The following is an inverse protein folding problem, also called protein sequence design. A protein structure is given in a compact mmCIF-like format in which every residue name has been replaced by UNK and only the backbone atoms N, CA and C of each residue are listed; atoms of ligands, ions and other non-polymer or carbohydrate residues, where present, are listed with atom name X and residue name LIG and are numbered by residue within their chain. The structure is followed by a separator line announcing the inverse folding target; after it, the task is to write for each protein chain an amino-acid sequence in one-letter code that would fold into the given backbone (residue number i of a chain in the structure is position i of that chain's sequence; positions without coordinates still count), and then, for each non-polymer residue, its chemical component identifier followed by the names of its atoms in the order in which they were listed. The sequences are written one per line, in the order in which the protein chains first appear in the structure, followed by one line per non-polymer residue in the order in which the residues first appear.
data_IF_315749214580
#
_entry.id   IF_315749214580
#
_cell.length_a   1.000
_cell.length_b   1.000
_cell.length_c   1.000
_cell.angle_alpha   90.00
_cell.angle_beta   90.00
_cell.angle_gamma   90.00
#
_symmetry.space_group_name_H-M   'P 1'
#
loop_
_entity.id
_entity.type
_entity.pdbx_description
1 polymer ?
#
# COMPACT_ATOMS: atom_id res chain seq x y z
N UNK A 1 28.87 -1.15 -1.15
CA UNK A 1 29.57 -1.09 -0.70
C UNK A 1 29.79 0.48 -0.03
N UNK A 2 29.35 1.39 -1.35
CA UNK A 2 29.53 2.85 -0.73
C UNK A 2 28.67 3.46 0.39
N UNK A 3 27.06 2.86 0.65
CA UNK A 3 26.42 3.22 1.63
C UNK A 3 26.78 3.13 3.18
N UNK A 4 27.37 1.02 2.93
CA UNK A 4 28.41 0.67 4.36
C UNK A 4 29.07 2.16 4.34
N UNK A 5 29.93 2.49 3.14
CA UNK A 5 31.27 3.51 3.57
C UNK A 5 30.86 4.75 4.66
N UNK A 6 29.77 5.11 3.77
CA UNK A 6 28.96 6.36 4.33
C UNK A 6 28.32 6.30 5.81
N UNK A 7 27.85 5.45 6.38
CA UNK A 7 27.53 4.69 7.69
C UNK A 7 28.58 4.57 8.45
N UNK A 8 30.07 3.91 7.95
CA UNK A 8 30.94 3.64 8.90
C UNK A 8 31.68 5.16 9.22
N UNK A 9 31.63 5.98 8.06
CA UNK A 9 32.43 7.40 8.55
C UNK A 9 31.11 8.23 9.09
N UNK A 10 29.93 8.19 9.29
CA UNK A 10 29.19 8.58 10.44
C UNK A 10 28.95 8.11 11.90
N UNK A 11 30.19 7.05 11.84
CA UNK A 11 30.32 5.90 13.34
C UNK A 11 29.12 5.00 13.35
N UNK A 12 28.39 4.58 12.46
CA UNK A 12 27.58 3.02 12.34
C UNK A 12 28.24 2.02 12.04
N UNK A 13 27.96 1.13 12.49
CA UNK A 13 28.44 -0.11 12.04
C UNK A 13 28.00 -0.63 10.71
N UNK A 14 27.03 -0.62 10.51
CA UNK A 14 26.01 -0.62 8.79
C UNK A 14 25.39 0.23 8.37
N UNK A 15 24.86 0.25 7.40
CA UNK A 15 24.10 1.14 6.64
C UNK A 15 22.06 1.00 7.13
N UNK A 16 21.90 0.07 7.64
CA UNK A 16 20.78 -0.56 8.29
C UNK A 16 20.73 -0.14 9.85
N UNK A 17 21.63 -0.36 10.02
CA UNK A 17 22.30 0.47 11.89
C UNK A 17 21.72 2.44 11.49
N UNK A 18 22.38 2.72 10.46
CA UNK A 18 22.29 4.35 10.25
C UNK A 18 21.38 4.63 10.20
N UNK A 19 20.35 3.96 9.13
CA UNK A 19 19.09 4.11 8.30
C UNK A 19 17.76 3.83 9.79
N UNK A 20 18.10 2.71 10.18
CA UNK A 20 16.75 2.35 11.26
C UNK A 20 17.32 3.10 12.47
N UNK A 21 17.73 4.15 12.91
CA UNK A 21 18.04 5.16 14.25
C UNK A 21 16.40 5.91 14.10
N UNK A 22 16.21 6.17 12.57
CA UNK A 22 15.35 7.31 12.25
C UNK A 22 13.91 6.29 12.26
N UNK A 23 13.29 5.08 12.56
CA UNK A 23 12.42 3.96 12.29
C UNK A 23 11.71 3.53 13.15
N UNK A 24 10.27 3.47 13.40
CA UNK A 24 9.80 2.74 14.34
C UNK A 24 10.41 1.28 15.04
N UNK A 25 10.69 0.74 14.07
CA UNK A 25 11.73 -0.55 14.37
C UNK A 25 12.91 -0.59 14.88
N UNK A 26 13.61 0.38 14.90
CA UNK A 26 14.83 0.82 15.75
C UNK A 26 16.16 0.56 15.28
N UNK A 27 16.01 -0.86 15.00
CA UNK A 27 17.16 -1.71 14.89
C UNK A 27 16.97 -2.49 13.95
N UNK A 28 18.29 -3.72 13.71
CA UNK A 28 17.77 -4.45 12.77
C UNK A 28 17.37 -5.57 13.41
N UNK A 29 17.15 -6.19 14.40
CA UNK A 29 16.68 -7.24 15.32
C UNK A 29 15.24 -7.30 15.21
N UNK A 30 14.61 -6.05 15.45
CA UNK A 30 13.14 -5.88 15.44
C UNK A 30 12.85 -5.93 13.93
N UNK A 31 13.13 -5.60 13.29
CA UNK A 31 13.13 -6.08 11.62
C UNK A 31 13.28 -7.36 10.88
N UNK A 32 14.07 -7.79 11.57
CA UNK A 32 14.22 -9.75 11.42
C UNK A 32 13.55 -10.11 12.17
N UNK A 33 12.70 -9.94 13.67
CA UNK A 33 12.07 -10.56 14.25
C UNK A 33 10.45 -10.89 13.69
N UNK A 34 10.28 -9.04 13.26
CA UNK A 34 8.85 -8.95 12.48
C UNK A 34 8.93 -10.11 11.56
N UNK A 35 10.30 -10.16 10.34
CA UNK A 35 10.22 -10.87 8.96
C UNK A 35 10.22 -12.15 9.14
N UNK A 36 10.85 -12.46 10.12
CA UNK A 36 10.94 -14.06 10.60
C UNK A 36 9.37 -14.80 11.49
N UNK A 37 8.72 -13.71 12.09
CA UNK A 37 7.84 -14.00 12.98
C UNK A 37 6.33 -14.34 11.35
N UNK A 38 6.32 -13.32 10.70
CA UNK A 38 5.76 -13.54 9.54
C UNK A 38 5.90 -14.61 8.47
N UNK A 39 7.43 -14.99 8.37
CA UNK A 39 7.84 -16.56 7.62
C UNK A 39 6.94 -17.28 8.23
N UNK A 40 7.24 -17.41 9.66
CA UNK A 40 6.64 -18.44 10.30
C UNK A 40 5.31 -19.24 10.40
N UNK A 41 4.64 -17.82 10.46
CA UNK A 41 3.29 -17.91 10.42
C UNK A 41 3.01 -18.68 8.97
N UNK A 42 2.98 -17.79 7.92
CA UNK A 42 2.79 -17.93 6.36
C UNK A 42 3.30 -19.16 5.55
N UNK A 43 4.36 -19.38 5.82
CA UNK A 43 4.87 -20.05 5.15
C UNK A 43 4.46 -21.78 4.87
N UNK A 44 3.54 -22.24 6.16
CA UNK A 44 2.86 -23.68 5.99
C UNK A 44 1.74 -23.35 4.92
N UNK A 45 0.94 -22.18 4.99
CA UNK A 45 -0.08 -21.98 3.84
C UNK A 45 0.20 -21.92 2.65
N UNK A 46 1.57 -20.90 2.36
CA UNK A 46 2.24 -20.63 1.18
C UNK A 46 2.71 -21.95 0.09
N UNK A 47 2.82 -22.65 0.85
CA UNK A 47 3.45 -24.37 0.57
C UNK A 47 1.98 -25.38 0.35
N UNK A 48 0.97 -24.97 1.14
CA UNK A 48 -0.09 -25.40 0.22
C UNK A 48 -0.58 -24.96 -0.84
N UNK A 49 -0.59 -23.46 -1.02
CA UNK A 49 -1.31 -22.87 -2.40
C UNK A 49 -0.53 -23.02 -3.27
N UNK A 50 1.08 -22.82 -3.21
CA UNK A 50 1.91 -24.01 -4.28
C UNK A 50 1.52 -25.17 -4.79
N UNK A 51 1.22 -25.96 -4.19
CA UNK A 51 0.54 -27.68 -4.19
C UNK A 51 -0.67 -27.25 -4.73
N UNK A 52 -1.31 -26.42 -4.48
CA UNK A 52 -2.96 -26.57 -5.41
C UNK A 52 -2.85 -25.90 -6.97
N UNK A 53 -1.87 -25.18 -6.95
CA UNK A 53 -1.53 -24.49 -8.16
C UNK A 53 -0.97 -25.47 -8.96
N UNK A 54 0.39 -25.92 -8.56
CA UNK A 54 0.93 -27.41 -9.60
C UNK A 54 0.01 -28.18 -9.59
N UNK A 55 -0.76 -28.74 -8.69
CA UNK A 55 -2.10 -29.89 -9.06
C UNK A 55 -2.58 -29.24 -10.25
N UNK A 56 -3.39 -28.52 -10.34
CA UNK A 56 -3.79 -27.98 -11.41
C UNK A 56 -2.95 -27.81 -12.58
N UNK A 57 -2.00 -27.03 -12.78
CA UNK A 57 -1.18 -27.40 -13.88
C UNK A 57 -0.75 -28.99 -14.41
N UNK A 58 -0.45 -29.70 -13.21
CA UNK A 58 -0.58 -30.74 -14.03
C UNK A 58 -1.30 -31.64 -14.82
N UNK A 59 -2.69 -31.70 -14.06
CA UNK A 59 -3.90 -32.11 -14.18
C UNK A 59 -3.96 -31.31 -15.88
N UNK A 60 -3.43 -30.38 -16.37
CA UNK A 60 -3.73 -29.97 -17.82
C UNK A 60 -1.74 -30.18 -18.86
N UNK A 61 -0.76 -30.38 -17.82
CA UNK A 61 0.01 -30.71 -18.63
C UNK A 61 1.06 -31.63 -19.11
N UNK A 62 0.61 -32.57 -17.32
CA UNK A 62 0.89 -33.56 -17.33
C UNK A 62 1.62 -34.17 -16.00
N UNK A 63 2.43 -34.89 -15.41
CA UNK A 63 2.74 -35.11 -14.09
C UNK A 63 3.94 -33.96 -14.29
N UNK A 64 4.79 -34.34 -14.66
CA UNK A 64 6.42 -34.43 -14.92
C UNK A 64 6.53 -32.42 -14.96
N UNK A 65 4.95 -31.71 -15.75
CA UNK A 65 5.26 -30.47 -15.26
C UNK A 65 5.59 -29.74 -13.76
N UNK A 66 6.46 -28.61 -14.06
CA UNK A 66 6.33 -27.75 -12.51
C UNK A 66 6.51 -26.58 -13.23
N UNK A 67 5.94 -25.94 -12.34
CA UNK A 67 5.52 -24.53 -12.10
C UNK A 67 6.48 -23.62 -11.75
N UNK A 68 6.77 -22.45 -12.78
CA UNK A 68 7.69 -22.04 -12.78
C UNK A 68 7.43 -20.34 -12.41
N UNK A 69 8.13 -19.37 -12.06
CA UNK A 69 7.90 -17.85 -11.43
C UNK A 69 7.16 -17.42 -12.77
N UNK A 70 7.28 -17.87 -14.11
CA UNK A 70 6.55 -17.36 -15.03
C UNK A 70 5.03 -17.79 -15.36
N UNK A 71 5.06 -19.17 -14.56
CA UNK A 71 4.13 -20.08 -14.90
C UNK A 71 2.47 -19.50 -13.56
N UNK A 72 3.17 -19.08 -12.87
CA UNK A 72 2.87 -18.76 -11.28
C UNK A 72 1.24 -17.93 -11.24
N UNK A 73 1.07 -16.81 -12.44
CA UNK A 73 0.22 -15.87 -12.61
C UNK A 73 -0.55 -16.51 -13.18
N UNK A 74 -0.76 -17.05 -14.44
CA UNK A 74 -1.59 -18.25 -15.33
C UNK A 74 -2.46 -18.90 -14.20
N UNK A 75 -1.44 -19.85 -13.74
CA UNK A 75 -2.59 -20.75 -13.17
C UNK A 75 -3.22 -20.19 -12.09
N UNK A 76 -2.34 -19.40 -11.67
CA UNK A 76 -3.19 -18.73 -10.14
C UNK A 76 -4.37 -17.98 -10.45
N UNK A 77 -4.58 -16.83 -11.30
CA UNK A 77 -5.87 -16.35 -11.79
C UNK A 77 -7.22 -17.60 -12.20
N UNK A 78 -6.39 -18.74 -12.92
CA UNK A 78 -7.28 -20.12 -13.08
C UNK A 78 -7.67 -20.65 -12.40
N UNK A 79 -7.05 -21.15 -11.49
CA UNK A 79 -7.27 -21.47 -9.36
C UNK A 79 -8.63 -21.02 -9.11
N UNK A 80 -7.99 -19.20 -8.98
CA UNK A 80 -8.97 -18.48 -8.51
C UNK A 80 -10.36 -17.95 -8.94
N UNK A 81 -10.52 -18.53 -10.70
CA UNK A 81 -11.52 -18.64 -11.15
C UNK A 81 -12.49 -19.83 -10.82
N UNK A 82 -11.83 -20.73 -10.99
CA UNK A 82 -11.80 -22.75 -11.14
C UNK A 82 -12.98 -22.45 -9.12
N UNK A 83 -11.85 -21.31 -8.44
CA UNK A 83 -12.70 -21.89 -6.91
C UNK A 83 -13.60 -20.94 -6.30
N UNK A 84 -13.66 -20.04 -7.13
CA UNK A 84 -14.53 -18.67 -6.72
C UNK A 84 -15.63 -18.25 -8.26
N UNK A 85 -15.27 -19.11 -8.96
CA UNK A 85 -16.51 -18.18 -9.98
C UNK A 85 -16.62 -16.75 -10.12
N UNK A 86 -14.78 -16.33 -10.11
CA UNK A 86 -14.68 -14.60 -10.44
C UNK A 86 -13.33 -14.35 -10.71
N UNK A 87 -14.03 -13.36 -12.07
CA UNK A 87 -12.99 -12.66 -12.45
C UNK A 87 -12.69 -10.87 -12.97
N UNK A 88 -11.33 -10.88 -13.26
CA UNK A 88 -11.62 -9.06 -13.25
C UNK A 88 -12.63 -8.39 -13.66
N UNK A 89 -13.12 -9.16 -15.21
CA UNK A 89 -14.04 -8.55 -16.61
C UNK A 89 -15.62 -8.90 -16.04
N UNK A 90 -16.00 -9.82 -15.00
CA UNK A 90 -16.73 -9.65 -14.33
C UNK A 90 -17.44 -8.29 -13.42
N UNK A 91 -15.68 -7.96 -12.33
CA UNK A 91 -16.09 -6.60 -12.26
C UNK A 91 -16.59 -5.26 -12.99
N UNK A 92 -14.95 -5.26 -13.24
CA UNK A 92 -14.91 -3.98 -14.30
C UNK A 92 -16.26 -3.02 -14.78
N UNK A 93 -16.97 -3.94 -15.37
CA UNK A 93 -17.92 -2.94 -15.35
C UNK A 93 -18.81 -2.29 -14.49
N UNK A 94 -18.74 -2.19 -12.86
CA UNK A 94 -19.43 -1.54 -12.02
C UNK A 94 -18.11 -0.91 -11.42
N UNK A 95 -16.76 -0.50 -11.87
CA UNK A 95 -15.90 -0.20 -11.56
C UNK A 95 -15.89 1.11 -12.82
N UNK A 96 -16.68 2.06 -13.39
CA UNK A 96 -16.50 2.99 -14.31
C UNK A 96 -15.68 4.11 -13.10
N UNK A 97 -14.34 4.64 -13.84
CA UNK A 97 -13.97 5.60 -12.68
C UNK A 97 -14.13 6.75 -12.17
N UNK A 98 -15.28 7.24 -12.86
CA UNK A 98 -16.23 8.71 -12.36
C UNK A 98 -16.57 8.13 -10.75
N UNK A 99 -17.25 6.97 -11.21
CA UNK A 99 -18.38 6.49 -10.25
C UNK A 99 -16.88 6.19 -8.96
N UNK A 100 -16.23 5.39 -9.45
CA UNK A 100 -15.21 5.25 -8.33
C UNK A 100 -14.39 6.58 -7.68
N UNK A 101 -14.42 7.70 -8.56
CA UNK A 101 -13.91 8.54 -7.83
C UNK A 101 -15.23 9.39 -6.57
N UNK A 102 -15.99 9.58 -7.30
CA UNK A 102 -16.90 9.44 -6.46
C UNK A 102 -17.73 8.96 -5.16
N UNK A 103 -17.11 7.46 -5.59
CA UNK A 103 -16.80 6.47 -3.94
C UNK A 103 -15.75 6.98 -3.21
N UNK A 104 -14.40 7.17 -3.47
CA UNK A 104 -13.42 7.51 -2.76
C UNK A 104 -13.72 8.70 -2.04
N UNK A 105 -14.39 10.28 -2.63
CA UNK A 105 -14.64 11.28 -2.47
C UNK A 105 -15.85 10.66 -1.20
N UNK A 106 -16.86 10.72 -1.80
CA UNK A 106 -17.27 9.95 -0.64
C UNK A 106 -17.47 9.83 0.93
N UNK A 107 -16.92 8.37 0.21
CA UNK A 107 -15.42 7.90 2.12
C UNK A 107 -15.15 8.63 2.76
N UNK A 108 -14.31 9.92 2.08
CA UNK A 108 -13.81 10.76 2.65
C UNK A 108 -14.55 12.00 3.73
N UNK A 109 -15.70 12.14 2.70
CA UNK A 109 -16.96 12.63 3.34
C UNK A 109 -17.54 12.33 4.52
N UNK A 110 -17.95 10.99 4.18
CA UNK A 110 -18.54 10.38 5.29
C UNK A 110 -17.97 10.12 6.21
N UNK A 111 -16.01 9.55 6.85
CA UNK A 111 -15.20 9.62 7.80
C UNK A 111 -14.85 10.72 8.11
N UNK A 112 -14.79 12.00 7.06
CA UNK A 112 -14.31 13.00 8.07
C UNK A 112 -14.97 14.08 7.77
N UNK A 113 -16.35 14.40 7.07
CA UNK A 113 -16.91 15.54 6.58
C UNK A 113 -16.63 16.59 5.59
N UNK A 114 -15.07 16.07 4.86
CA UNK A 114 -14.88 16.78 3.88
C UNK A 114 -15.05 17.06 2.67
N UNK A 115 -15.44 18.13 2.06
CA UNK A 115 -15.77 18.41 0.83
C UNK A 115 -15.12 18.34 -0.30
N UNK A 116 -15.14 18.41 -1.57
CA UNK A 116 -14.07 18.25 -2.57
C UNK A 116 -15.32 19.29 -3.70
N UNK A 117 -14.53 20.14 -4.33
CA UNK A 117 -15.15 20.75 -5.36
C UNK A 117 -14.23 21.53 -6.23
N UNK A 118 -14.27 20.89 -8.03
CA UNK A 118 -13.50 21.15 -8.77
C UNK A 118 -13.25 22.26 -9.28
N UNK A 119 -12.27 22.97 -9.63
CA UNK A 119 -11.80 24.02 -9.83
C UNK A 119 -11.12 24.38 -11.25
N UNK A 120 -11.46 24.71 -12.37
CA UNK A 120 -10.98 24.62 -13.24
C UNK A 120 -10.01 25.86 -13.78
N UNK A 121 -9.80 27.00 -12.42
CA UNK A 121 -9.09 28.06 -12.40
C UNK A 121 -7.64 27.68 -12.05
N UNK A 122 -7.94 26.94 -11.02
CA UNK A 122 -6.68 26.10 -10.75
C UNK A 122 -5.66 25.63 -12.10
N UNK A 123 -4.31 26.49 -12.32
CA UNK A 123 -3.27 25.98 -13.27
C UNK A 123 -2.95 24.60 -13.45
N UNK A 124 -3.18 23.53 -14.06
CA UNK A 124 -2.80 21.91 -13.87
C UNK A 124 -2.05 21.95 -14.96
N UNK A 125 -0.71 20.79 -14.98
CA UNK A 125 0.28 20.95 -16.05
C UNK A 125 0.31 19.77 -16.71
N UNK A 126 -0.96 19.19 -17.05
CA UNK A 126 -1.48 18.12 -18.48
C UNK A 126 -3.04 18.81 -18.48
N UNK A 127 -3.24 18.22 -19.61
CA UNK A 127 -4.99 18.82 -19.96
C UNK A 127 -5.87 17.57 -19.08
N UNK A 128 -5.21 16.06 -18.80
CA UNK A 128 -5.80 15.49 -18.49
C UNK A 128 -5.72 15.46 -16.85
N UNK A 129 -5.66 16.10 -16.42
CA UNK A 129 -5.46 16.73 -14.63
C UNK A 129 -6.44 17.28 -14.71
N UNK A 130 -6.97 17.19 -13.38
CA UNK A 130 -8.29 17.52 -12.68
C UNK A 130 -7.31 18.36 -11.07
N UNK A 131 -7.95 19.29 -10.97
CA UNK A 131 -7.48 20.14 -9.63
C UNK A 131 -8.89 20.70 -9.16
N UNK A 132 -8.83 19.95 -7.60
CA UNK A 132 -9.96 20.01 -7.15
C UNK A 132 -9.65 21.12 -5.52
N UNK A 133 -10.33 22.06 -5.06
CA UNK A 133 -10.61 22.39 -3.85
C UNK A 133 -11.27 21.61 -2.76
N UNK A 134 -10.86 21.30 -1.96
CA UNK A 134 -11.07 20.74 -0.79
C UNK A 134 -11.29 21.42 0.60
N UNK A 135 -12.19 21.24 1.50
CA UNK A 135 -13.06 22.03 2.20
C UNK A 135 -13.54 20.70 3.48
N UNK A 136 -12.62 21.42 4.71
CA UNK A 136 -13.11 20.86 5.83
C UNK A 136 -14.81 20.90 6.30
N UNK A 137 -15.32 19.94 7.25
CA UNK A 137 -16.15 20.07 8.05
C UNK A 137 -16.84 21.46 8.37
N UNK A 138 -16.06 22.61 8.44
CA UNK A 138 -16.88 24.06 9.07
C UNK A 138 -16.63 24.26 7.67
N UNK A 139 -16.37 24.01 6.27
CA UNK A 139 -15.97 24.90 5.40
C UNK A 139 -15.22 25.51 5.03
N UNK A 140 -14.05 25.62 5.84
CA UNK A 140 -12.57 26.13 6.04
C UNK A 140 -11.84 25.17 4.35
N UNK A 141 -11.39 26.25 3.72
CA UNK A 141 -10.57 25.42 3.06
C UNK A 141 -9.27 24.96 3.66
N UNK A 142 -8.77 23.44 2.80
CA UNK A 142 -8.26 22.52 3.70
C UNK A 142 -6.80 22.08 2.86
N UNK A 143 -7.25 22.25 1.36
CA UNK A 143 -6.15 21.50 0.76
C UNK A 143 -6.81 22.14 -1.08
N UNK A 144 -5.62 21.66 -1.77
CA UNK A 144 -6.18 21.74 -3.59
C UNK A 144 -5.26 19.83 -3.88
N UNK A 145 -6.25 19.31 -4.00
CA UNK A 145 -6.12 18.37 -4.83
C UNK A 145 -5.91 17.72 -6.30
N UNK A 146 -4.49 17.17 -6.54
CA UNK A 146 -4.88 17.12 -7.98
C UNK A 146 -4.92 15.67 -8.18
N UNK A 147 -5.70 15.26 -9.48
CA UNK A 147 -5.96 13.97 -9.89
C UNK A 147 -5.18 13.61 -11.02
N UNK A 148 -4.55 12.30 -11.30
CA UNK A 148 -3.84 12.47 -12.50
C UNK A 148 -4.02 10.73 -13.10
N UNK A 149 -4.71 9.86 -13.90
CA UNK A 149 -5.53 9.02 -13.79
C UNK A 149 -5.14 8.29 -14.71
N UNK A 150 -4.47 9.02 -16.33
CA UNK A 150 -4.35 8.35 -17.05
C UNK A 150 -2.46 7.83 -17.79
N UNK A 151 -2.08 6.76 -18.22
CA UNK A 151 -0.68 6.67 -19.24
C UNK A 151 -0.55 7.48 -19.96
N UNK A 152 0.62 8.05 -20.47
CA UNK A 152 1.13 9.00 -21.27
C UNK A 152 2.70 8.72 -21.42
N UNK A 153 3.21 9.28 -22.90
CA UNK A 153 4.76 9.32 -23.02
C UNK A 153 5.22 10.55 -21.45
N UNK A 154 6.71 10.00 -21.27
CA UNK A 154 7.05 11.07 -20.43
C UNK A 154 6.68 10.70 -19.03
N UNK A 155 5.28 9.67 -18.40
CA UNK A 155 4.85 9.60 -17.19
C UNK A 155 4.96 8.48 -16.89
N UNK A 156 6.22 8.14 -15.60
CA UNK A 156 6.60 6.82 -14.82
C UNK A 156 5.18 5.56 -14.75
N UNK A 157 6.01 4.66 -14.93
CA UNK A 157 4.26 3.44 -14.34
C UNK A 157 4.98 3.44 -12.97
N UNK A 158 3.85 3.29 -12.13
CA UNK A 158 3.18 2.87 -11.31
C UNK A 158 2.20 3.75 -10.85
N UNK A 159 1.78 3.75 -9.37
CA UNK A 159 1.05 4.82 -8.58
C UNK A 159 1.65 5.85 -7.78
N UNK A 160 1.55 6.80 -7.62
CA UNK A 160 2.51 7.64 -6.40
C UNK A 160 1.26 9.22 -5.93
N UNK A 161 1.69 9.18 -4.91
CA UNK A 161 1.01 10.43 -4.11
C UNK A 161 2.28 11.44 -4.12
N UNK A 162 2.16 12.73 -4.62
CA UNK A 162 3.14 13.73 -4.43
C UNK A 162 2.72 15.00 -3.37
N UNK A 163 3.15 15.72 -2.69
CA UNK A 163 2.97 17.05 -2.45
C UNK A 163 3.67 18.05 -3.10
N UNK A 164 3.45 18.82 -3.83
CA UNK A 164 3.67 20.07 -4.52
C UNK A 164 4.22 21.47 -3.46
N UNK A 165 3.43 21.47 -3.21
CA UNK A 165 3.27 22.48 -1.65
C UNK A 165 2.94 21.77 -0.17
N UNK A 166 3.47 21.82 1.09
CA UNK A 166 3.30 20.80 2.39
C UNK A 166 2.37 22.31 3.27
N UNK A 167 2.14 21.60 4.20
CA UNK A 167 1.22 22.53 4.75
C UNK A 167 2.44 22.71 6.21
N UNK A 168 2.34 24.55 7.02
CA UNK A 168 3.15 24.98 7.37
C UNK A 168 2.62 25.77 8.50
N UNK A 169 2.66 26.13 9.62
CA UNK A 169 2.19 27.54 10.06
C UNK A 169 3.40 28.46 10.32
N UNK A 170 2.92 29.82 10.08
CA UNK A 170 3.40 31.03 9.59
C UNK A 170 3.84 31.13 11.78
N UNK A 171 4.87 31.49 12.09
CA UNK A 171 5.06 31.72 13.65
C UNK A 171 4.40 33.24 13.72
N UNK A 172 4.95 34.14 12.63
CA UNK A 172 4.72 35.42 13.18
C UNK A 172 3.15 35.72 12.88
N UNK A 173 2.94 35.66 11.81
CA UNK A 173 1.39 35.56 11.60
C UNK A 173 0.12 34.72 12.45
N UNK A 174 0.79 33.65 12.67
CA UNK A 174 -0.38 32.73 12.39
C UNK A 174 -1.14 31.81 11.46
N UNK A 175 -0.62 32.50 10.16
CA UNK A 175 -1.35 31.96 9.09
C UNK A 175 -1.03 30.34 8.93
N UNK A 176 -1.36 29.86 8.26
CA UNK A 176 -1.56 28.30 7.85
C UNK A 176 -1.92 28.12 6.77
N UNK A 177 -0.60 28.03 6.11
CA UNK A 177 -0.38 27.73 4.68
C UNK A 177 -0.83 26.51 4.63
N UNK A 178 -1.87 26.05 3.46
CA UNK A 178 -2.25 24.66 3.03
C UNK A 178 -1.60 24.17 1.89
N UNK A 179 -1.75 22.80 2.18
CA UNK A 179 -1.00 21.89 1.34
C UNK A 179 -2.13 21.69 -0.47
N UNK A 180 -0.54 21.61 -1.55
CA UNK A 180 -1.25 20.72 -2.65
C UNK A 180 -0.43 19.75 -3.11
N UNK A 181 -1.75 18.70 -2.73
CA UNK A 181 -1.10 17.32 -3.22
C UNK A 181 -1.77 16.91 -4.43
N UNK A 182 -1.05 15.63 -4.97
CA UNK A 182 -1.53 15.20 -6.53
C UNK A 182 -1.53 13.11 -6.01
N UNK A 183 -2.95 13.04 -6.74
CA UNK A 183 -2.27 11.84 -6.79
C UNK A 183 -2.08 11.35 -8.26
N UNK A 184 -0.96 10.31 -8.32
CA UNK A 184 -1.05 10.36 -10.33
C UNK A 184 -0.71 8.27 -10.04
N UNK A 185 -1.26 7.93 -11.06
CA UNK A 185 -1.74 6.59 -11.52
C UNK A 185 -1.10 6.38 -12.80
N UNK A 186 -1.60 5.34 -13.50
CA UNK A 186 -1.50 4.65 -14.47
C UNK A 186 -3.01 3.84 -15.33
N UNK A 187 -3.80 3.89 -15.23
CA UNK A 187 -5.14 3.53 -14.85
C UNK A 187 -5.88 3.20 -16.22
N UNK A 188 -6.37 2.20 -16.76
CA UNK A 188 -7.19 2.13 -17.48
C UNK A 188 -7.46 3.12 -18.38
N UNK A 189 -6.97 3.40 -19.90
CA UNK A 189 -7.80 4.39 -20.40
C UNK A 189 -9.01 4.47 -21.49
N UNK A 190 -10.16 5.30 -21.17
CA UNK A 190 -11.04 5.55 -21.86
C UNK A 190 -10.91 4.87 -23.17
N UNK A 191 -11.80 3.92 -24.45
CA UNK A 191 -11.72 4.27 -25.63
C UNK A 191 -12.92 5.02 -26.01
N UNK A 192 -12.76 4.93 -27.29
CA UNK A 192 -13.76 6.00 -28.02
C UNK A 192 -15.34 5.95 -27.71
N UNK A 193 -15.62 3.94 -27.27
CA UNK A 193 -16.95 3.50 -27.15
C UNK A 193 -17.02 3.05 -25.87
N UNK A 194 -15.40 3.11 -24.62
CA UNK A 194 -15.94 2.83 -23.50
C UNK A 194 -15.15 3.91 -22.88
N UNK A 195 -16.09 4.04 -21.29
CA UNK A 195 -15.18 4.69 -20.07
C UNK A 195 -14.38 3.96 -19.89
N UNK A 196 -13.74 4.59 -18.61
CA UNK A 196 -12.27 3.99 -18.15
C UNK A 196 -12.92 3.16 -17.22
N UNK A 197 -12.67 1.51 -17.21
CA UNK A 197 -13.29 0.78 -16.51
C UNK A 197 -11.90 -0.07 -16.09
N UNK A 198 -11.58 0.28 -14.79
CA UNK A 198 -11.00 -0.18 -13.63
C UNK A 198 -11.20 -1.51 -13.42
N UNK A 199 -9.67 -1.87 -13.10
CA UNK A 199 -9.96 -3.06 -11.96
C UNK A 199 -9.97 -3.39 -11.01
N UNK A 200 -10.04 -4.28 -10.03
CA UNK A 200 -10.26 -4.30 -8.63
C UNK A 200 -8.66 -3.76 -8.21
N UNK A 201 -7.94 -4.52 -8.36
CA UNK A 201 -6.71 -3.77 -7.84
C UNK A 201 -6.24 -2.05 -8.57
N UNK A 202 -7.08 -1.80 -9.50
CA UNK A 202 -7.17 -0.05 -9.88
C UNK A 202 -7.97 0.78 -8.63
N UNK A 203 -9.13 0.15 -8.23
CA UNK A 203 -9.80 0.75 -7.00
C UNK A 203 -8.91 0.50 -6.03
N UNK A 204 -8.07 -0.30 -5.86
CA UNK A 204 -7.18 -0.49 -4.56
C UNK A 204 -6.49 0.47 -4.36
N UNK A 205 -5.67 0.67 -5.34
CA UNK A 205 -4.45 1.28 -5.71
C UNK A 205 -5.22 3.05 -5.80
N UNK A 206 -6.31 3.51 -6.09
CA UNK A 206 -6.79 4.38 -5.63
C UNK A 206 -7.19 4.83 -4.73
N UNK A 207 -7.66 4.16 -3.59
CA UNK A 207 -7.76 4.01 -2.14
C UNK A 207 -6.41 4.68 -1.68
N UNK A 208 -5.38 3.30 -1.38
CA UNK A 208 -3.72 3.53 -1.45
C UNK A 208 -3.67 5.06 -1.70
N UNK A 209 -3.11 5.28 -2.54
CA UNK A 209 -2.75 6.61 -3.13
C UNK A 209 -3.56 8.12 -2.74
N UNK A 210 -4.99 7.76 -2.50
CA UNK A 210 -5.51 8.89 -1.36
C UNK A 210 -5.77 8.50 0.05
N UNK A 211 -5.14 7.94 0.65
CA UNK A 211 -4.75 7.29 1.88
C UNK A 211 -3.50 8.56 2.32
N UNK A 212 -2.57 8.45 1.55
CA UNK A 212 -1.49 9.42 1.24
C UNK A 212 -2.17 10.96 1.17
N UNK A 213 -2.79 10.97 0.48
CA UNK A 213 -3.22 12.04 -0.03
C UNK A 213 -3.99 13.01 1.54
N UNK A 214 -4.94 12.20 2.01
CA UNK A 214 -5.15 12.68 3.05
C UNK A 214 -4.66 12.91 4.27
N UNK A 215 -3.73 12.07 4.27
CA UNK A 215 -1.91 12.46 5.36
C UNK A 215 -1.57 13.42 5.22
N UNK A 216 -1.27 13.76 3.69
CA UNK A 216 -1.30 15.47 3.46
C UNK A 216 -1.77 16.55 3.54
N UNK A 217 -3.32 16.13 2.84
CA UNK A 217 -4.16 17.32 2.88
C UNK A 217 -4.51 17.77 4.73
N UNK A 218 -4.69 16.67 5.37
CA UNK A 218 -5.08 16.83 6.95
C UNK A 218 -3.68 17.50 7.70
N UNK A 219 -2.77 17.22 6.95
CA UNK A 219 -1.44 18.13 7.87
C UNK A 219 -1.93 19.31 8.69
N UNK A 220 -1.35 19.16 9.61
CA UNK A 220 -1.45 20.15 10.77
C UNK A 220 -0.19 20.52 11.67
N UNK A 221 0.62 20.86 11.02
CA UNK A 221 2.26 21.35 11.98
C UNK A 221 2.83 22.48 11.68
N UNK A 222 3.41 22.80 12.93
CA UNK A 222 4.24 24.45 12.62
C UNK A 222 5.49 23.85 11.66
N UNK A 223 5.60 22.91 11.53
CA UNK A 223 7.63 22.91 10.72
C UNK A 223 6.75 22.36 9.20
N UNK A 224 7.22 23.09 8.01
CA UNK A 224 7.09 22.25 6.96
C UNK A 224 7.64 20.66 6.52
N UNK A 225 8.68 20.59 7.29
CA UNK A 225 9.92 19.62 7.30
C UNK A 225 9.43 18.35 8.06
N UNK A 226 8.32 18.58 8.91
CA UNK A 226 7.40 17.77 9.84
C UNK A 226 6.02 16.92 9.71
N UNK A 227 5.45 18.30 8.36
CA UNK A 227 4.02 18.21 7.66
C UNK A 227 4.08 16.87 6.42
N UNK A 228 2.87 16.31 7.30
CA UNK A 228 1.86 15.54 6.20
C UNK A 228 3.09 13.98 6.03
N UNK A 229 3.08 13.69 4.80
CA UNK A 229 3.69 12.62 4.66
C UNK A 229 5.35 12.54 5.47
N UNK A 230 5.79 13.81 5.78
CA UNK A 230 7.40 13.70 6.19
C UNK A 230 7.35 12.90 7.90
N UNK A 231 7.24 11.84 8.03
CA UNK A 231 7.14 10.57 8.57
C UNK A 231 8.30 9.94 8.77
N UNK A 232 8.44 8.86 9.92
CA UNK A 232 9.65 7.65 9.24
C UNK A 232 8.98 6.66 8.38
N UNK A 233 9.94 6.14 7.82
CA UNK A 233 9.09 5.60 6.52
C UNK A 233 8.59 4.16 6.62
N UNK A 234 9.00 3.94 8.15
CA UNK A 234 8.20 2.41 7.80
C UNK A 234 6.79 2.77 9.16
N UNK A 235 6.18 4.06 8.72
CA UNK A 235 4.88 4.35 9.34
C UNK A 235 4.32 5.14 8.08
N UNK A 236 4.60 5.45 6.60
CA UNK A 236 4.31 6.76 6.06
C UNK A 236 3.26 5.48 5.31
N UNK A 237 3.39 4.25 4.89
CA UNK A 237 2.04 3.32 4.60
C UNK A 237 1.06 2.83 5.12
N UNK A 238 0.51 2.89 6.44
CA UNK A 238 -0.46 3.18 7.50
C UNK A 238 -1.48 4.16 6.87
N UNK A 239 -1.49 5.22 6.68
CA UNK A 239 -2.68 5.94 5.97
C UNK A 239 -3.02 5.44 4.60
N UNK A 240 -2.41 4.95 4.05
CA UNK A 240 -2.58 4.33 2.59
C UNK A 240 -3.08 2.53 2.71
N UNK A 241 -2.97 2.05 3.38
CA UNK A 241 -2.96 0.93 3.49
C UNK A 241 -4.45 0.30 4.04
N UNK A 242 -4.36 1.19 5.38
CA UNK A 242 -5.47 1.30 6.16
C UNK A 242 -6.83 1.70 5.32
N UNK A 243 -6.67 2.62 4.14
CA UNK A 243 -7.70 2.67 3.18
C UNK A 243 -7.75 1.79 2.18
N UNK A 244 -7.49 0.77 2.08
CA UNK A 244 -7.65 -0.82 0.72
C UNK A 244 -8.22 -0.99 1.41
N UNK A 245 -8.54 -1.95 2.48
CA UNK A 245 -9.68 -2.53 3.57
C UNK A 245 -10.57 -2.37 3.22
N UNK A 246 -10.85 -0.79 2.79
CA UNK A 246 -12.33 -0.60 2.64
C UNK A 246 -13.01 -0.82 1.21
N UNK A 247 -11.76 -1.60 0.58
CA UNK A 247 -12.19 -1.80 -1.06
C UNK A 247 -13.15 -3.19 -1.09
N UNK A 248 -13.21 -3.76 0.10
CA UNK A 248 -13.70 -5.57 -0.31
C UNK A 248 -15.00 -5.35 1.05
N UNK A 249 -15.19 -3.85 1.45
CA UNK A 249 -16.58 -3.43 2.39
C UNK A 249 -17.66 -3.47 1.52
N UNK A 250 -18.74 -4.41 1.98
CA UNK A 250 -20.18 -4.27 1.33
C UNK A 250 -20.56 -3.02 1.60
N UNK A 251 -20.68 -2.19 2.71
CA UNK A 251 -21.21 -1.17 2.87
C UNK A 251 -20.89 0.12 1.79
N UNK A 252 -19.50 0.14 1.64
CA UNK A 252 -18.21 1.08 0.95
C UNK A 252 -18.67 0.70 -0.70
N UNK A 253 -18.78 -0.22 -1.26
CA UNK A 253 -19.29 -0.75 -2.02
C UNK A 253 -20.58 -0.31 -2.82
N UNK A 254 -20.99 -0.26 -2.00
CA UNK A 254 -22.61 -0.02 -2.54
C UNK A 254 -22.73 1.29 -2.61
N UNK A 255 -21.84 2.15 -1.76
CA UNK A 255 -22.04 3.37 -1.98
C UNK A 255 -21.52 4.09 -3.46
N UNK A 256 -20.73 3.23 -4.51
CA UNK A 256 -20.54 3.86 -5.96
C UNK A 256 -20.56 2.77 -6.85
N UNK A 257 -20.77 1.36 -6.32
CA UNK A 257 -19.95 0.14 -7.29
C UNK A 257 -21.61 -0.10 -7.97
N UNK A 258 -21.69 0.50 -9.36
CA UNK A 258 -22.60 0.57 -10.46
C UNK A 258 -22.40 0.34 -11.61
N UNK A 259 -23.02 -0.52 -12.26
CA UNK A 259 -22.94 -0.67 -13.95
C UNK A 259 -23.02 0.34 -14.67
N UNK A 260 -21.79 0.70 -15.30
CA UNK A 260 -21.86 2.00 -16.41
C UNK A 260 -22.84 2.24 -17.34
N UNK A 261 -23.59 1.01 -17.67
CA UNK A 261 -24.55 0.75 -18.73
C UNK A 261 -26.15 0.86 -17.72
N UNK A 262 -25.97 0.09 -17.24
CA UNK A 262 -27.44 -0.04 -16.47
C UNK A 262 -27.87 0.57 -15.29
N UNK A 263 -26.75 0.70 -14.69
CA UNK A 263 -26.93 1.73 -13.05
C UNK A 263 -27.40 0.64 -12.21
N UNK A 264 -27.05 -0.71 -12.11
CA UNK A 264 -27.58 -1.74 -11.88
C UNK A 264 -26.41 -2.04 -10.23
N UNK A 265 -27.00 -1.73 -9.51
CA UNK A 265 -25.12 -2.16 -8.02
C UNK A 265 -24.61 -3.58 -8.15
N UNK A 266 -23.43 -3.59 -7.68
CA UNK A 266 -22.85 -4.71 -7.84
C UNK A 266 -23.50 -5.57 -7.05
N UNK A 267 -23.60 -7.22 -7.52
CA UNK A 267 -24.59 -8.04 -6.79
C UNK A 267 -23.52 -8.28 -5.63
N UNK A 268 -24.62 -8.76 -4.58
CA UNK A 268 -24.30 -9.14 -3.37
C UNK A 268 -23.28 -10.56 -3.60
N UNK A 269 -23.63 -11.14 -4.14
CA UNK A 269 -23.09 -12.59 -4.71
C UNK A 269 -21.69 -12.54 -5.32
N UNK A 270 -21.59 -11.21 -6.01
CA UNK A 270 -20.13 -10.73 -6.60
C UNK A 270 -19.45 -10.17 -5.48
N UNK A 271 -20.23 -9.49 -4.19
CA UNK A 271 -19.40 -8.93 -3.68
C UNK A 271 -18.62 -10.43 -2.74
N UNK A 272 -19.76 -11.06 -2.28
CA UNK A 272 -19.57 -12.18 -1.24
C UNK A 272 -18.22 -13.21 -1.63
N UNK A 273 -18.13 -13.00 -3.41
CA UNK A 273 -17.29 -14.33 -3.87
C UNK A 273 -15.66 -13.23 -4.19
N UNK A 274 -15.79 -11.86 -4.35
CA UNK A 274 -14.62 -11.01 -4.15
C UNK A 274 -14.01 -10.77 -2.84
N UNK A 275 -14.94 -10.98 -1.76
CA UNK A 275 -14.22 -11.40 -0.18
C UNK A 275 -13.92 -13.18 0.54
N UNK A 276 -14.20 -13.54 -0.12
CA UNK A 276 -13.86 -14.99 -0.52
C UNK A 276 -12.70 -15.00 -1.26
N UNK A 277 -12.42 -14.32 -2.20
CA UNK A 277 -11.23 -14.46 -2.97
C UNK A 277 -10.15 -13.52 -2.44
N UNK A 278 -10.62 -12.76 -1.63
CA UNK A 278 -9.28 -11.54 -1.20
C UNK A 278 -8.17 -12.04 -0.86
N UNK A 279 -8.20 -13.28 0.00
CA UNK A 279 -7.51 -14.03 0.70
C UNK A 279 -6.85 -15.29 0.04
N UNK A 280 -6.92 -15.25 -1.57
CA UNK A 280 -6.73 -15.76 -1.97
C UNK A 280 -4.91 -15.87 -2.49
N UNK A 281 -4.19 -17.14 -2.44
CA UNK A 281 -2.73 -16.73 -2.42
C UNK A 281 -2.28 -16.06 -1.76
N UNK A 282 -2.52 -15.32 -0.42
CA UNK A 282 -2.26 -14.18 0.47
C UNK A 282 -0.74 -14.75 0.58
N UNK A 283 -1.15 -16.27 1.51
CA UNK A 283 0.42 -16.75 2.04
C UNK A 283 1.81 -16.37 0.84
N UNK A 284 1.86 -16.81 -0.20
CA UNK A 284 2.64 -16.66 -1.37
C UNK A 284 3.11 -14.94 -1.55
N UNK A 285 1.98 -14.51 -1.22
CA UNK A 285 2.22 -13.13 -2.27
C UNK A 285 3.07 -12.33 -0.38
N UNK A 286 2.81 -12.41 0.71
CA UNK A 286 3.34 -12.43 1.98
C UNK A 286 4.95 -12.58 1.96
N UNK A 287 5.46 -14.60 1.45
CA UNK A 287 6.15 -14.36 1.42
C UNK A 287 7.49 -13.97 0.75
N UNK A 288 6.46 -13.75 -0.78
CA UNK A 288 7.39 -12.44 -2.30
C UNK A 288 7.89 -11.18 -0.97
N UNK A 289 7.33 -10.81 -0.55
CA UNK A 289 7.02 -9.72 -0.13
C UNK A 289 8.37 -9.89 1.45
N UNK A 290 7.95 -10.53 2.03
CA UNK A 290 8.95 -11.06 3.09
C UNK A 290 10.42 -11.65 2.49
N UNK A 291 10.73 -11.97 0.93
CA UNK A 291 11.80 -11.78 0.43
C UNK A 291 12.67 -11.30 -0.11
N UNK A 292 12.05 -10.22 -0.04
CA UNK A 292 12.35 -8.84 -1.03
C UNK A 292 12.96 -8.03 0.48
N UNK A 293 12.28 -8.00 1.69
CA UNK A 293 12.97 -7.40 2.96
C UNK A 293 13.98 -7.81 3.67
N UNK A 294 14.34 -9.42 3.70
CA UNK A 294 14.96 -9.76 3.84
C UNK A 294 16.52 -10.02 3.03
N UNK A 295 16.37 -9.57 1.63
CA UNK A 295 17.51 -9.41 0.61
C UNK A 295 17.81 -7.75 0.82
N UNK A 296 16.95 -6.76 0.66
CA UNK A 296 17.17 -5.81 1.43
C UNK A 296 18.18 -5.58 3.14
N UNK A 297 17.27 -6.17 3.85
CA UNK A 297 18.47 -6.11 5.02
C UNK A 297 20.01 -6.91 5.17
N UNK A 298 19.78 -8.17 4.20
CA UNK A 298 21.04 -8.82 3.61
C UNK A 298 22.20 -7.96 3.30
N UNK A 299 21.79 -7.26 2.28
CA UNK A 299 22.80 -6.40 1.49
C UNK A 299 23.00 -4.75 2.58
N UNK A 300 21.96 -4.62 3.63
CA UNK A 300 22.50 -3.10 4.08
C UNK A 300 22.89 -3.52 5.59
N UNK A 301 22.80 -4.84 6.07
CA UNK A 301 23.64 -5.23 7.68
C UNK A 301 25.02 -5.62 7.50
N UNK A 302 25.26 -5.54 6.41
CA UNK A 302 27.09 -5.96 6.29
C UNK A 302 27.88 -4.67 6.27
N UNK A 303 29.27 -5.06 7.17
CA UNK A 303 30.02 -4.39 8.08
C UNK A 303 31.50 -4.43 6.99
N UNK A 304 31.22 -5.30 6.38
CA UNK A 304 32.24 -5.35 5.06
C UNK A 304 32.28 -4.91 3.48
N UNK A 305 32.98 -4.74 2.56
CA UNK A 305 32.71 -4.80 1.56
C UNK A 305 32.20 -6.23 0.70
N UNK A 306 31.48 -6.27 0.03
CA UNK A 306 31.02 -6.88 -0.84
C UNK A 306 32.11 -7.14 -2.26
N UNK A 307 32.34 -8.23 -2.61
CA UNK A 307 33.12 -8.76 -3.89
C UNK A 307 32.84 -10.30 -4.44
N UNK A 308 31.95 -10.90 -3.75
CA UNK A 308 31.48 -12.28 -4.06
C UNK A 308 30.75 -12.16 -5.31
N UNK A 309 30.17 -13.09 -5.69
CA UNK A 309 29.01 -13.74 -6.59
C UNK A 309 27.48 -12.77 -6.38
N UNK A 310 26.60 -11.93 -6.64
CA UNK A 310 25.69 -11.02 -6.00
C UNK A 310 24.75 -12.44 -6.49
N UNK A 311 24.78 -13.32 -7.35
CA UNK A 311 23.62 -14.33 -7.83
C UNK A 311 23.15 -15.48 -5.97
N UNK A 312 24.15 -15.58 -6.25
CA UNK A 312 24.32 -16.88 -4.86
C UNK A 312 23.94 -16.22 -3.19
N UNK A 313 24.57 -14.59 -3.37
CA UNK A 313 24.27 -13.93 -2.48
C UNK A 313 22.85 -13.45 -1.96
N UNK A 314 22.22 -13.46 -2.97
CA UNK A 314 20.52 -12.91 -3.30
C UNK A 314 20.18 -14.50 -2.92
N UNK A 315 20.49 -15.73 -3.46
CA UNK A 315 19.66 -16.67 -3.21
C UNK A 315 19.97 -17.44 -1.56
N UNK A 316 21.00 -17.06 -1.70
CA UNK A 316 21.28 -17.45 0.33
C UNK A 316 20.62 -16.21 1.09
N UNK A 317 20.61 -14.73 1.00
CA UNK A 317 19.39 -14.28 1.71
C UNK A 317 18.12 -14.17 2.09
N UNK A 318 17.79 -15.08 0.86
CA UNK A 318 15.65 -15.31 0.57
C UNK A 318 15.60 -16.53 0.88
N UNK A 319 16.68 -17.38 0.82
CA UNK A 319 15.96 -19.27 0.88
C UNK A 319 14.77 -19.86 1.33
N UNK A 320 14.82 -18.98 2.85
CA UNK A 320 13.71 -19.42 3.89
C UNK A 320 12.09 -18.93 2.89
N UNK A 321 12.45 -17.77 2.70
CA UNK A 321 11.41 -17.58 1.72
C UNK A 321 11.22 -17.67 0.28
N UNK A 322 11.62 -18.95 -0.20
CA UNK A 322 11.20 -19.38 -1.36
C UNK A 322 10.26 -20.71 -1.99
N UNK A 323 9.45 -20.39 -2.42
CA UNK A 323 8.08 -21.31 -2.73
C UNK A 323 8.52 -21.62 -4.48
N UNK A 324 8.71 -20.96 -5.56
CA UNK A 324 9.09 -21.23 -6.35
C UNK A 324 10.33 -21.68 -7.25
N UNK A 325 10.43 -22.56 -7.93
CA UNK A 325 11.88 -23.20 -8.37
C UNK A 325 12.86 -21.88 -8.38
N UNK A 326 13.91 -22.01 -8.36
CA UNK A 326 15.04 -20.99 -8.51
C UNK A 326 15.25 -21.08 -9.94
N UNK A 327 15.32 -19.54 -10.75
CA UNK A 327 15.87 -19.13 -12.29
C UNK A 327 17.10 -19.12 -12.25
N UNK A 328 17.93 -19.58 -12.38
CA UNK A 328 19.41 -19.28 -12.54
C UNK A 328 19.92 -18.04 -13.47
N UNK A 329 19.16 -17.56 -14.25
CA UNK A 329 19.42 -16.90 -15.12
C UNK A 329 19.03 -15.40 -14.60
N UNK A 330 17.67 -15.50 -13.49
CA UNK A 330 17.42 -14.11 -13.12
C UNK A 330 18.07 -13.76 -11.78
N UNK A 331 17.98 -12.03 -11.63
CA UNK A 331 19.02 -11.50 -10.61
C UNK A 331 18.09 -10.01 -9.92
N UNK A 332 17.22 -10.71 -8.86
CA UNK A 332 16.58 -9.55 -8.40
C UNK A 332 17.44 -8.17 -7.75
N UNK A 333 18.51 -8.44 -7.62
CA UNK A 333 19.80 -7.67 -6.86
C UNK A 333 19.72 -6.10 -8.07
N UNK A 334 19.89 -7.07 -9.53
CA UNK A 334 20.26 -6.10 -10.65
C UNK A 334 19.15 -5.35 -11.23
N UNK A 335 17.98 -5.42 -10.39
CA UNK A 335 16.88 -4.84 -11.07
C UNK A 335 16.14 -3.79 -9.59
N UNK A 336 16.60 -4.16 -8.67
CA UNK A 336 15.96 -3.79 -7.16
C UNK A 336 16.10 -2.08 -7.22
N UNK A 337 15.43 -1.36 -7.96
CA UNK A 337 15.50 -0.16 -8.12
C UNK A 337 15.06 0.74 -6.65
N UNK A 338 13.91 0.05 -5.85
CA UNK A 338 13.67 0.39 -4.51
C UNK A 338 14.60 0.70 -3.33
N UNK A 339 15.37 -0.56 -2.94
CA UNK A 339 16.67 -0.47 -2.16
C UNK A 339 17.74 -0.34 -2.71
N UNK A 340 18.11 0.22 -4.24
CA UNK A 340 19.68 0.66 -4.30
C UNK A 340 19.40 1.83 -5.20
N UNK A 341 18.33 2.73 -6.03
CA UNK A 341 17.75 4.02 -6.14
C UNK A 341 16.50 5.03 -5.37
N UNK A 342 16.42 4.04 -5.14
CA UNK A 342 14.77 4.33 -4.41
C UNK A 342 15.12 4.57 -2.81
N UNK A 343 14.35 5.04 -1.91
CA UNK A 343 14.22 5.35 -0.80
C UNK A 343 14.15 4.06 0.21
N UNK A 344 14.15 2.82 -0.25
CA UNK A 344 13.83 1.82 0.74
C UNK A 344 15.32 1.13 1.03
N UNK A 345 16.17 1.85 1.04
CA UNK A 345 17.64 0.94 1.87
C UNK A 345 17.71 0.60 2.98
N UNK A 346 17.58 -0.68 3.22
CA UNK A 346 17.36 -0.86 4.32
C UNK A 346 15.57 -0.21 5.15
N UNK A 347 14.95 -0.60 4.51
CA UNK A 347 13.47 -0.11 4.70
C UNK A 347 12.44 -1.06 3.54
N UNK A 348 12.72 -1.95 2.92
CA UNK A 348 11.94 -2.17 2.20
C UNK A 348 10.83 -3.20 3.50
N UNK A 349 11.27 -3.91 4.53
CA UNK A 349 10.53 -4.22 5.30
C UNK A 349 9.36 -3.06 5.91
N UNK A 350 9.44 -2.25 5.88
CA UNK A 350 8.04 -0.64 6.31
C UNK A 350 7.06 -1.23 5.49
N UNK A 351 6.66 -2.03 4.05
CA UNK A 351 5.36 -2.23 4.10
C UNK A 351 4.75 -3.22 5.00
N UNK A 352 5.52 -4.85 5.02
CA UNK A 352 4.84 -5.63 6.14
C UNK A 352 4.60 -5.45 7.52
N UNK A 353 5.75 -3.86 7.72
CA UNK A 353 5.77 -3.25 9.29
C UNK A 353 4.11 -2.22 9.13
N UNK A 354 3.82 -1.63 8.43
CA UNK A 354 2.82 -0.94 8.04
C UNK A 354 1.41 -1.72 8.09
N UNK A 355 1.45 -2.87 7.41
CA UNK A 355 0.16 -3.71 7.44
C UNK A 355 -0.01 -4.86 8.43
N UNK A 356 1.21 -4.65 9.33
CA UNK A 356 0.50 -5.00 10.92
C UNK A 356 -0.13 -3.66 11.21
N UNK A 357 0.31 -2.16 11.54
CA UNK A 357 -0.23 -1.32 11.87
C UNK A 357 -1.58 -1.36 11.24
N UNK A 358 -2.17 -1.56 9.90
CA UNK A 358 -3.09 -1.00 9.07
C UNK A 358 -4.03 -2.15 9.69
N UNK A 359 -3.97 -3.01 9.99
CA UNK A 359 -4.10 -4.68 9.98
C UNK A 359 -5.19 -4.12 11.75
N UNK A 360 -4.13 -4.34 12.47
CA UNK A 360 -4.25 -3.67 14.00
C UNK A 360 -5.22 -2.59 14.15
N UNK A 361 -5.12 -1.54 13.32
CA UNK A 361 -6.12 -0.21 13.27
C UNK A 361 -7.55 0.08 12.73
N UNK A 362 -7.45 -0.76 11.45
CA UNK A 362 -8.71 -1.39 10.87
C UNK A 362 -9.65 -2.14 11.83
N UNK A 363 -8.66 -3.11 12.49
CA UNK A 363 -9.60 -4.21 13.15
C UNK A 363 -10.94 -3.31 14.16
N UNK A 364 -10.43 -1.96 14.57
CA UNK A 364 -10.85 -1.07 15.75
C UNK A 364 -12.18 -0.31 14.22
N UNK A 365 -12.73 -0.39 13.31
CA UNK A 365 -13.34 0.69 12.04
C UNK A 365 -13.94 -0.88 12.30
N UNK A 366 -14.08 -2.13 11.90
CA UNK A 366 -14.36 -3.51 11.80
C UNK A 366 -15.13 -3.17 13.41
N UNK A 367 -14.57 -3.27 14.56
CA UNK A 367 -15.46 -3.64 15.88
C UNK A 367 -16.50 -2.32 16.05
N UNK A 368 -15.93 -1.39 15.95
CA UNK A 368 -16.86 0.01 15.92
C UNK A 368 -18.09 0.32 14.45
N UNK A 369 -18.20 -0.09 13.58
CA UNK A 369 -18.35 0.30 12.39
C UNK A 369 -17.57 0.97 11.22
N UNK A 370 -17.63 0.42 10.56
CA UNK A 370 -16.35 1.31 8.97
C UNK A 370 -16.60 2.62 8.82
N UNK A 371 -17.98 3.42 9.48
CA UNK A 371 -18.06 4.78 9.06
C UNK A 371 -17.96 5.27 10.74
N UNK A 372 -17.87 4.77 11.70
CA UNK A 372 -17.73 5.70 13.05
C UNK A 372 -16.98 7.01 12.35
N UNK A 373 -17.43 7.78 13.17
CA UNK A 373 -16.88 8.92 13.19
C UNK A 373 -16.31 9.55 14.30
N UNK A 374 -16.26 8.64 15.45
CA UNK A 374 -15.38 8.75 16.79
C UNK A 374 -14.21 8.06 16.64
N UNK A 375 -14.29 6.92 15.70
CA UNK A 375 -12.89 6.59 15.54
C UNK A 375 -12.38 7.17 14.25
N UNK A 376 -13.14 7.61 12.89
CA UNK A 376 -12.33 8.28 11.97
C UNK A 376 -11.99 9.96 12.56
N UNK A 377 -12.62 10.64 13.82
CA UNK A 377 -12.17 11.94 14.16
C UNK A 377 -10.56 11.08 14.49
N UNK A 378 -10.74 9.94 15.51
CA UNK A 378 -9.16 9.88 16.29
C UNK A 378 -8.52 9.30 15.27
N UNK A 379 -8.31 8.85 14.36
CA UNK A 379 -7.55 8.45 13.09
C UNK A 379 -6.79 10.08 12.66
N UNK A 380 -7.99 10.91 12.01
CA UNK A 380 -7.33 12.06 11.94
C UNK A 380 -6.96 13.03 12.57
N UNK A 381 -6.95 12.97 13.77
CA UNK A 381 -6.87 14.46 14.94
C UNK A 381 -5.47 13.42 15.78
N UNK A 382 -4.98 12.02 15.54
CA UNK A 382 -4.08 11.57 16.06
C UNK A 382 -2.54 10.73 14.83
N UNK A 383 -2.99 10.73 14.10
CA UNK A 383 -2.45 10.25 13.04
C UNK A 383 -1.94 11.17 11.91
N UNK A 384 -3.48 11.40 11.21
CA UNK A 384 -3.28 12.37 9.65
C UNK A 384 -2.93 13.08 10.14
N UNK A 385 -3.17 14.02 10.82
CA UNK A 385 -3.07 15.89 11.03
C UNK A 385 -1.43 15.94 11.86
N UNK A 386 -0.57 14.35 12.18
CA UNK A 386 0.27 15.02 13.39
C UNK A 386 1.80 14.82 12.61
N UNK A 387 1.89 14.23 11.12
CA UNK A 387 3.10 14.28 10.52
C UNK A 387 4.23 13.54 11.31
N UNK A 388 5.31 13.92 11.58
CA UNK A 388 6.44 14.04 12.14
C UNK A 388 6.61 14.63 13.30
N UNK A 389 5.79 15.01 13.86
CA UNK A 389 5.66 15.84 14.77
C UNK A 389 6.22 15.32 16.28
N UNK A 390 5.57 13.97 16.51
CA UNK A 390 5.84 12.50 17.60
C UNK A 390 6.36 11.66 16.85
N UNK A 391 6.77 10.75 17.85
CA UNK A 391 7.18 9.11 17.64
C UNK A 391 6.22 9.04 17.00
N UNK A 392 6.01 7.83 15.92
CA UNK A 392 4.83 7.23 15.49
C UNK A 392 4.08 6.32 16.32
N UNK A 393 4.85 5.73 17.15
CA UNK A 393 4.52 4.79 18.16
C UNK A 393 3.41 5.23 19.37
N UNK A 394 3.76 6.34 19.59
CA UNK A 394 3.32 7.57 20.62
C UNK A 394 1.87 7.63 19.82
N UNK A 395 1.87 8.39 18.28
CA UNK A 395 0.60 8.38 18.17
C UNK A 395 -0.12 7.61 17.21
N UNK A 396 0.41 6.49 17.27
CA UNK A 396 -0.37 4.85 17.18
C UNK A 396 -1.18 4.53 18.39
N UNK A 397 -0.21 4.61 19.92
CA UNK A 397 -0.87 4.08 20.99
C UNK A 397 -2.01 5.15 21.61
N UNK A 398 -2.15 6.60 21.04
CA UNK A 398 -2.91 7.44 21.43
C UNK A 398 -4.09 6.99 20.39
N UNK A 399 -4.12 6.78 19.50
CA UNK A 399 -5.05 6.24 18.15
C UNK A 399 -5.92 4.74 18.86
N UNK A 400 -5.22 3.72 18.84
CA UNK A 400 -5.29 2.75 19.38
C UNK A 400 -5.71 2.13 20.42
N UNK A 401 -5.09 2.80 21.43
CA UNK A 401 -5.10 2.40 23.09
C UNK A 401 -4.19 1.42 23.32
N UNK A 402 -3.17 1.00 22.60
CA UNK A 402 -2.60 -0.44 22.78
C UNK A 402 -1.47 0.17 22.04
N UNK A 403 0.27 -1.05 21.98
CA UNK A 403 0.70 -1.11 20.54
C UNK A 403 -0.09 -2.43 19.95
N UNK A 404 0.63 -2.22 18.10
CA UNK A 404 0.42 -3.05 17.65
C UNK A 404 0.90 -4.64 17.65
N UNK A 405 0.24 -5.69 17.06
CA UNK A 405 0.44 -7.25 17.00
C UNK A 405 -0.07 -7.42 15.74
N UNK A 406 0.69 -8.34 14.91
CA UNK A 406 0.09 -9.16 14.26
C UNK A 406 -0.58 -10.36 14.31
N UNK A 407 -1.68 -10.19 15.20
CA UNK A 407 -2.78 -11.43 15.27
C UNK A 407 -3.76 -10.86 14.71
N UNK A 408 -3.66 -9.62 14.34
CA UNK A 408 -5.15 -8.55 13.76
C UNK A 408 -4.95 -8.77 11.99
N UNK A 409 -3.64 -9.02 11.71
CA UNK A 409 -3.22 -9.21 9.88
C UNK A 409 -3.03 -11.11 9.81
N UNK A 410 -2.40 -12.02 10.57
CA UNK A 410 -2.93 -13.13 11.00
C UNK A 410 -4.49 -13.83 10.58
N UNK A 411 -5.43 -12.79 11.37
CA UNK A 411 -6.55 -13.31 11.90
C UNK A 411 -7.71 -12.66 9.92
N UNK A 412 -6.91 -11.80 9.75
CA UNK A 412 -7.20 -10.97 8.33
C UNK A 412 -7.26 -11.36 7.24
N UNK A 413 -5.98 -12.21 7.28
CA UNK A 413 -5.32 -13.04 6.40
C UNK A 413 -5.83 -14.43 6.15
N UNK A 414 -6.80 -15.18 7.54
CA UNK A 414 -7.18 -16.31 7.62
C UNK A 414 -6.02 -17.09 7.72
N UNK A 415 -4.80 -16.86 8.32
CA UNK A 415 -3.86 -17.45 8.74
C UNK A 415 -4.27 -18.33 10.15
N UNK A 416 -4.67 -17.52 10.74
CA UNK A 416 -4.97 -17.56 12.36
C UNK A 416 -6.97 -17.36 12.13
N UNK A 417 -7.63 -18.65 13.39
CA UNK A 417 -8.49 -18.42 13.56
C UNK A 417 -8.57 -17.73 14.96
#
# INVERSE_FOLDING_TARGET
NTRMKIAQLLGYKDYAEYTLKKRMAENSESVYKLLNQLLEAYAPTAQQEYKEIQELAREEQGDDFVVMPWDWSYYSNKLKDKKFNINEEMLRPYFELEQVKKGVFGLAEKLYGITFRKNTEIPVYHKEVEAFEVFDKDGKFLAVLYTDFHPRLGKRAGAWMTSYKDQWIDKKTGENSRPHVSVVMNFTKPTENKPALLTFNEVETFLHEFGHSLHGMFANSTYRSLSGTNVYWDFVELPSQIMENFAIEKDFLNTFARHYQTGEVLPDELIERLVDASNFNIAYACLRQLSFGLLDMAWYTRDTPFEGDVKAYEQEAWKDAQILPVVPEACMSTQFSHIFAGGYAAGYYSYKWAEVLDADAFSLFKQKGIFNQEVADSFRNNILSKGGTEHPMVLYKRFRGQEPSIDALLIRNGIRK
#
